data_IF_759292655699
#
_entry.id   IF_759292655699
#
_cell.length_a   1.000
_cell.length_b   1.000
_cell.length_c   1.000
_cell.angle_alpha   90.00
_cell.angle_beta   90.00
_cell.angle_gamma   90.00
#
_symmetry.space_group_name_H-M   'P 1'
#
loop_
_entity.id
_entity.type
_entity.pdbx_description
1 polymer ?
#
# COMPACT_ATOMS: atom_id res chain seq x y z
N UNK A 1 -58.56 16.26 -14.25
CA UNK A 1 -58.58 15.24 -14.17
C UNK A 1 -57.18 14.80 -13.72
N UNK A 2 -56.46 15.38 -15.55
CA UNK A 2 -55.21 14.49 -15.72
C UNK A 2 -54.37 15.22 -14.83
N UNK A 3 -54.67 16.57 -13.93
CA UNK A 3 -53.13 17.15 -13.20
C UNK A 3 -53.35 16.30 -11.56
N UNK A 4 -54.66 15.58 -11.38
CA UNK A 4 -54.56 15.11 -10.05
C UNK A 4 -53.30 13.82 -10.34
N UNK A 5 -53.49 13.44 -11.63
CA UNK A 5 -52.99 12.10 -11.99
C UNK A 5 -51.50 12.40 -11.98
N UNK A 6 -51.01 13.37 -12.38
CA UNK A 6 -49.36 14.49 -12.30
C UNK A 6 -48.89 13.94 -11.09
N UNK A 7 -50.09 14.77 -10.15
CA UNK A 7 -49.10 15.04 -9.01
C UNK A 7 -49.24 13.80 -7.92
N UNK A 8 -50.09 12.60 -8.39
CA UNK A 8 -50.05 11.56 -7.69
C UNK A 8 -48.97 10.57 -8.24
N UNK A 9 -48.66 10.78 -9.21
CA UNK A 9 -47.59 10.16 -10.00
C UNK A 9 -46.32 10.72 -9.39
N UNK A 10 -45.63 11.85 -9.41
CA UNK A 10 -44.94 12.96 -8.88
C UNK A 10 -44.79 12.25 -7.56
N UNK A 11 -45.69 12.37 -6.15
CA UNK A 11 -45.37 11.75 -4.88
C UNK A 11 -45.02 10.46 -5.01
N UNK A 12 -45.48 9.46 -6.22
CA UNK A 12 -45.06 8.20 -6.25
C UNK A 12 -43.77 7.78 -6.19
N UNK A 13 -43.28 8.71 -7.64
CA UNK A 13 -41.66 8.72 -8.00
C UNK A 13 -40.80 8.99 -6.61
N UNK A 14 -41.25 10.66 -6.34
CA UNK A 14 -40.66 10.98 -5.28
C UNK A 14 -40.42 10.28 -4.18
N UNK A 15 -41.95 9.02 -3.49
CA UNK A 15 -41.40 8.32 -2.41
C UNK A 15 -40.81 6.93 -3.20
N UNK A 16 -40.45 6.00 -4.25
CA UNK A 16 -39.87 5.64 -5.01
C UNK A 16 -38.46 5.99 -4.84
N UNK A 17 -37.68 7.29 -5.32
CA UNK A 17 -36.81 7.44 -5.11
C UNK A 17 -36.25 7.73 -3.72
N UNK A 18 -37.13 7.89 -2.63
CA UNK A 18 -36.52 7.84 -1.15
C UNK A 18 -36.53 7.01 -0.79
N UNK A 19 -36.79 5.45 -0.86
CA UNK A 19 -36.81 4.24 -0.73
C UNK A 19 -35.71 3.95 -1.26
N UNK A 20 -35.07 4.57 -2.28
CA UNK A 20 -33.64 3.70 -3.37
C UNK A 20 -32.89 4.56 -2.76
N UNK A 21 -32.67 5.84 -2.42
CA UNK A 21 -31.80 6.60 -1.51
C UNK A 21 -31.72 6.13 0.05
N UNK A 22 -32.22 5.54 0.48
CA UNK A 22 -32.18 5.18 1.80
C UNK A 22 -31.26 3.66 1.59
N UNK A 23 -31.94 3.12 0.72
CA UNK A 23 -31.40 1.67 0.39
C UNK A 23 -29.60 1.32 -0.19
N UNK A 24 -29.37 2.52 -0.56
CA UNK A 24 -27.74 2.77 -1.18
C UNK A 24 -27.54 3.05 0.32
N UNK A 25 -27.73 4.18 0.78
CA UNK A 25 -26.95 5.04 1.71
C UNK A 25 -26.81 4.16 3.10
N UNK A 26 -27.75 3.19 3.73
CA UNK A 26 -27.72 1.98 4.13
C UNK A 26 -26.78 0.72 3.89
N UNK A 27 -27.05 0.49 2.66
CA UNK A 27 -25.57 -0.29 2.23
C UNK A 27 -24.53 0.72 2.09
N UNK A 28 -23.99 1.50 1.81
CA UNK A 28 -22.42 2.34 1.94
C UNK A 28 -22.08 2.14 3.25
N UNK A 29 -23.65 2.26 4.06
CA UNK A 29 -22.60 2.51 5.71
C UNK A 29 -22.52 1.16 6.40
N UNK A 30 -23.09 -0.02 5.40
CA UNK A 30 -23.34 -1.28 6.28
C UNK A 30 -21.40 -1.87 5.53
N UNK A 31 -20.89 -1.32 4.77
CA UNK A 31 -19.64 -1.39 3.91
C UNK A 31 -18.50 -0.51 4.57
N UNK A 32 -18.59 0.17 5.64
CA UNK A 32 -17.96 0.88 6.26
C UNK A 32 -17.51 0.09 7.17
N UNK A 33 -18.07 -0.75 7.65
CA UNK A 33 -17.59 -2.10 8.84
C UNK A 33 -16.20 -2.10 9.30
N UNK A 34 -15.26 -1.67 8.53
CA UNK A 34 -13.96 -2.02 8.78
C UNK A 34 -12.92 -0.62 9.09
N UNK A 35 -13.55 -0.44 10.35
CA UNK A 35 -12.68 0.87 10.82
C UNK A 35 -11.35 0.06 11.75
N UNK A 36 -10.82 -0.96 10.85
CA UNK A 36 -9.23 -1.75 10.94
C UNK A 36 -8.26 -0.75 10.35
N UNK A 37 -8.03 -0.09 11.32
CA UNK A 37 -6.69 0.80 10.95
C UNK A 37 -5.60 -0.44 10.03
N UNK A 38 -5.33 0.38 8.51
CA UNK A 38 -4.65 -0.49 7.47
C UNK A 38 -3.01 -0.70 8.45
N UNK A 39 -2.73 -1.64 9.13
CA UNK A 39 -1.73 -1.66 9.42
C UNK A 39 -0.81 -1.79 8.04
N UNK A 40 0.30 -1.22 8.22
CA UNK A 40 1.20 -1.10 6.86
C UNK A 40 1.90 -3.09 7.02
N UNK A 41 2.56 -2.71 6.04
CA UNK A 41 2.98 -4.66 5.94
C UNK A 41 4.94 -4.63 6.54
N UNK A 42 5.14 -5.43 6.96
CA UNK A 42 6.03 -5.31 8.11
C UNK A 42 7.44 -6.00 7.06
N UNK A 43 7.52 -6.44 6.07
CA UNK A 43 8.25 -7.30 5.30
C UNK A 43 7.66 -7.27 3.61
N UNK A 44 8.44 -7.72 2.72
CA UNK A 44 7.94 -8.19 1.21
C UNK A 44 6.69 -9.16 1.03
N UNK A 45 7.13 -10.15 1.80
CA UNK A 45 5.98 -11.37 1.79
C UNK A 45 4.87 -11.14 1.89
N UNK A 46 4.75 -10.08 3.24
CA UNK A 46 3.32 -9.49 3.97
C UNK A 46 2.63 -8.51 2.78
N UNK A 47 3.51 -7.69 1.99
CA UNK A 47 3.11 -6.14 1.34
C UNK A 47 2.74 -6.93 -0.12
N UNK A 48 3.19 -8.05 -0.62
CA UNK A 48 3.04 -8.67 -2.17
C UNK A 48 1.82 -9.68 -1.72
N UNK A 49 1.55 -10.46 -0.65
CA UNK A 49 0.38 -11.19 -0.42
C UNK A 49 -1.36 -10.17 0.11
N UNK A 50 -0.78 -8.97 0.62
CA UNK A 50 -1.61 -7.97 1.11
C UNK A 50 -2.52 -7.60 -0.65
N UNK A 51 -1.04 -7.58 -1.44
CA UNK A 51 -1.86 -7.19 -2.56
C UNK A 51 -2.62 -8.08 -3.76
N UNK A 52 -2.21 -8.82 -3.28
CA UNK A 52 -3.50 -10.35 -3.87
C UNK A 52 -3.30 -10.50 -5.38
N UNK A 53 -4.11 -10.32 -6.27
CA UNK A 53 -3.85 -10.62 -7.85
C UNK A 53 -3.23 -9.72 -8.31
N UNK A 54 -3.06 -8.24 -7.87
CA UNK A 54 -2.69 -7.62 -8.28
C UNK A 54 -0.85 -6.93 -7.86
N UNK A 55 -0.98 -8.11 -7.11
CA UNK A 55 0.72 -8.72 -6.73
C UNK A 55 1.70 -8.55 -8.02
N UNK A 56 3.23 -7.88 -8.22
CA UNK A 56 3.70 -7.49 -9.06
C UNK A 56 5.23 -7.47 -8.32
N UNK A 57 6.47 -7.26 -8.76
CA UNK A 57 8.04 -6.73 -8.87
C UNK A 57 7.66 -5.55 -8.51
N UNK A 58 7.80 -4.76 -7.58
CA UNK A 58 7.91 -3.73 -7.29
C UNK A 58 8.04 -2.76 -6.12
N UNK A 59 7.83 -1.40 -6.34
CA UNK A 59 8.33 -0.86 -4.45
C UNK A 59 6.85 -0.64 -3.84
N UNK A 60 7.57 -1.64 -2.52
CA UNK A 60 6.31 -1.38 -1.72
C UNK A 60 6.39 -0.68 -0.47
N UNK A 61 5.44 -0.15 0.53
CA UNK A 61 5.80 0.77 1.38
C UNK A 61 5.65 -0.54 2.52
N UNK A 62 6.29 -0.64 4.10
CA UNK A 62 6.68 -1.40 4.96
C UNK A 62 6.70 -0.17 5.95
N UNK A 63 6.01 -1.00 7.45
CA UNK A 63 6.37 -0.28 8.65
C UNK A 63 7.36 -1.19 9.51
N UNK A 64 7.85 -0.92 10.02
CA UNK A 64 8.94 -1.72 11.15
C UNK A 64 8.14 -1.80 12.54
N UNK A 65 7.57 -2.55 13.05
CA UNK A 65 7.42 -2.20 14.61
C UNK A 65 8.47 -2.39 16.03
N UNK A 66 9.35 -1.54 15.49
CA UNK A 66 10.80 -2.13 16.21
C UNK A 66 11.02 -0.14 16.66
N UNK A 67 11.57 -0.23 18.09
CA UNK A 67 11.88 1.31 18.64
C UNK A 67 11.92 2.45 18.15
N UNK A 68 12.49 3.30 17.52
CA UNK A 68 12.43 4.78 16.48
C UNK A 68 11.73 4.57 15.15
N UNK A 69 11.30 3.45 14.96
CA UNK A 69 11.02 2.95 13.48
C UNK A 69 9.33 2.72 13.32
N UNK A 70 9.12 2.13 14.62
CA UNK A 70 7.57 2.09 14.88
C UNK A 70 6.59 2.85 14.48
N UNK A 71 6.69 4.10 14.21
CA UNK A 71 5.79 5.63 13.68
C UNK A 71 6.71 5.65 12.10
N UNK A 72 7.70 5.22 11.27
CA UNK A 72 8.09 5.58 10.67
C UNK A 72 8.00 4.12 9.33
N UNK A 73 7.24 4.59 7.67
CA UNK A 73 7.39 3.75 6.82
C UNK A 73 8.22 3.95 6.17
N UNK A 74 8.64 3.25 5.42
CA UNK A 74 10.18 3.46 4.11
C UNK A 74 9.58 2.87 3.28
N UNK A 75 10.27 2.95 2.42
CA UNK A 75 9.62 2.06 0.90
C UNK A 75 10.68 1.18 0.46
N UNK A 76 10.53 -0.07 0.13
CA UNK A 76 11.71 -0.97 -0.27
C UNK A 76 11.03 -1.59 -1.68
N UNK A 77 12.14 -2.25 -2.52
CA UNK A 77 11.64 -3.29 -3.13
C UNK A 77 11.66 -4.49 -3.23
N UNK A 78 10.23 -4.74 -3.19
CA UNK A 78 9.93 -6.41 -3.31
C UNK A 78 10.05 -6.78 -5.03
N UNK A 79 11.04 -7.93 -5.19
CA UNK A 79 11.08 -8.74 -5.97
C UNK A 79 9.97 -10.24 -6.18
N UNK A 80 9.33 -10.51 -6.51
CA UNK A 80 8.53 -12.27 -7.17
C UNK A 80 9.61 -12.88 -7.26
N UNK A 81 9.92 -14.07 -6.63
CA UNK A 81 10.67 -15.40 -7.02
C UNK A 81 9.71 -15.70 -8.35
N UNK A 82 10.70 -15.69 -9.77
CA UNK A 82 9.58 -16.53 -11.07
C UNK A 82 9.59 -17.62 -10.74
N UNK A 83 10.02 -18.65 -9.82
CA UNK A 83 9.40 -19.91 -9.42
C UNK A 83 8.21 -20.07 -8.55
N UNK A 84 7.62 -19.08 -8.14
CA UNK A 84 7.00 -19.18 -6.61
C UNK A 84 6.82 -19.16 -5.54
N UNK A 85 8.05 -19.26 -5.36
CA UNK A 85 8.95 -18.50 -3.69
C UNK A 85 8.28 -17.38 -3.19
N UNK A 86 8.39 -17.23 -1.85
CA UNK A 86 8.18 -15.95 -0.91
C UNK A 86 9.38 -14.74 -2.08
N UNK A 87 8.91 -13.69 -1.50
CA UNK A 87 9.36 -12.65 -2.52
C UNK A 87 10.95 -11.72 -1.62
N UNK A 88 11.72 -11.43 -2.19
CA UNK A 88 12.61 -10.86 -2.02
C UNK A 88 12.72 -9.65 -1.58
N UNK A 89 13.31 -9.08 -0.67
CA UNK A 89 13.72 -7.62 -0.41
C UNK A 89 14.78 -7.48 -1.06
N UNK A 90 15.01 -6.25 -2.34
CA UNK A 90 16.37 -5.66 -2.70
C UNK A 90 16.84 -4.41 -1.84
N UNK A 91 18.35 -5.29 -1.31
CA UNK A 91 19.24 -3.93 -0.39
C UNK A 91 19.42 -3.30 -1.59
N UNK A 92 20.25 -3.98 -2.34
CA UNK A 92 20.75 -3.07 -4.23
C UNK A 92 20.46 -3.02 -5.04
N UNK A 93 20.11 -2.16 -6.39
CA UNK A 93 20.33 -2.48 -7.48
C UNK A 93 21.30 -1.37 -8.58
N UNK A 94 21.88 -2.28 -9.61
CA UNK A 94 22.63 -1.56 -10.51
C UNK A 94 22.11 -1.55 -11.73
N UNK A 95 21.49 -0.90 -12.58
CA UNK A 95 20.95 -0.97 -13.42
C UNK A 95 21.14 -0.01 -14.76
N UNK A 96 21.72 1.34 -14.62
CA UNK A 96 22.04 2.56 -15.61
C UNK A 96 23.43 2.95 -14.82
N UNK A 97 24.15 3.05 -14.30
CA UNK A 97 25.24 3.61 -14.30
C UNK A 97 25.17 5.12 -13.83
N UNK A 98 23.87 5.33 -13.54
CA UNK A 98 23.53 6.78 -13.59
C UNK A 98 23.55 7.84 -12.06
N UNK A 99 24.05 6.50 -11.54
CA UNK A 99 24.58 6.96 -9.77
C UNK A 99 25.85 6.72 -9.39
N UNK A 100 26.64 7.11 -8.76
CA UNK A 100 27.81 6.56 -8.14
C UNK A 100 27.77 6.42 -7.15
N UNK A 101 28.76 5.28 -6.95
CA UNK A 101 28.53 3.97 -5.89
C UNK A 101 29.77 4.22 -5.16
N UNK A 102 30.88 5.39 -5.37
CA UNK A 102 32.04 5.93 -4.97
C UNK A 102 31.66 6.85 -3.60
N UNK A 103 31.00 6.18 -2.67
CA UNK A 103 30.37 7.26 -1.58
C UNK A 103 31.25 7.40 -0.42
N UNK A 104 30.50 8.15 0.29
CA UNK A 104 31.22 8.22 1.94
C UNK A 104 30.25 7.43 2.90
N UNK A 105 30.30 7.18 4.01
CA UNK A 105 29.89 6.46 5.40
C UNK A 105 28.51 6.73 5.36
N UNK A 106 28.11 8.26 5.37
CA UNK A 106 26.92 8.82 5.55
C UNK A 106 25.92 8.57 4.66
N UNK A 107 26.66 8.39 3.16
CA UNK A 107 25.59 8.14 2.24
C UNK A 107 25.08 6.36 2.66
N UNK A 108 26.28 5.88 2.73
CA UNK A 108 26.13 4.33 3.05
C UNK A 108 25.38 3.87 3.93
N UNK A 109 25.33 4.78 5.31
CA UNK A 109 24.04 4.71 6.46
C UNK A 109 22.83 4.98 6.14
N UNK A 110 22.77 6.12 5.23
CA UNK A 110 21.44 6.38 5.23
C UNK A 110 20.77 5.91 3.85
N UNK A 111 21.43 5.57 2.97
CA UNK A 111 21.04 5.24 1.83
C UNK A 111 21.26 6.23 0.49
N UNK A 112 21.15 5.86 -0.74
CA UNK A 112 21.52 6.79 -1.91
C UNK A 112 20.65 5.98 -2.89
N UNK A 113 20.64 7.31 -3.89
CA UNK A 113 20.19 6.50 -5.20
C UNK A 113 18.29 6.18 -5.88
N UNK A 114 18.03 5.99 -6.45
CA UNK A 114 16.90 5.96 -7.14
C UNK A 114 16.38 4.36 -6.97
N UNK A 115 14.90 3.75 -5.98
CA UNK A 115 14.70 2.77 -5.84
C UNK A 115 13.92 2.09 -6.58
N UNK A 116 13.40 2.82 -7.94
CA UNK A 116 12.71 2.40 -9.03
C UNK A 116 14.19 2.00 -10.05
N UNK A 117 15.49 2.57 -10.04
CA UNK A 117 16.49 2.12 -10.81
C UNK A 117 17.31 1.73 -10.03
N UNK A 118 18.71 2.49 -10.11
CA UNK A 118 20.55 2.09 -9.69
C UNK A 118 20.00 2.55 -7.81
N UNK A 119 19.81 1.72 -6.63
CA UNK A 119 20.26 2.39 -5.71
C UNK A 119 21.00 1.60 -3.98
N UNK A 120 21.01 2.34 -3.25
CA UNK A 120 21.83 1.62 -2.27
C UNK A 120 20.28 1.90 -1.07
N UNK A 121 19.76 0.86 -0.29
CA UNK A 121 18.92 1.47 0.75
C UNK A 121 19.31 1.98 1.81
N UNK A 122 20.52 1.60 2.22
CA UNK A 122 21.24 2.42 3.49
C UNK A 122 21.42 1.57 4.84
N UNK A 123 22.72 1.26 5.28
CA UNK A 123 22.46 0.18 6.86
C UNK A 123 21.90 0.45 7.61
N UNK A 124 21.17 1.61 8.16
CA UNK A 124 20.23 1.96 8.92
C UNK A 124 18.89 1.27 8.85
N UNK A 125 18.39 1.26 7.92
CA UNK A 125 17.03 0.41 7.28
C UNK A 125 17.57 -1.19 7.39
N UNK A 126 18.57 -1.43 6.91
CA UNK A 126 18.94 -2.98 7.10
C UNK A 126 19.82 -3.49 8.34
N UNK A 127 19.80 -2.59 9.37
CA UNK A 127 19.94 -3.11 10.67
C UNK A 127 18.41 -3.06 11.45
N UNK A 128 17.52 -2.20 11.16
CA UNK A 128 16.60 -2.26 11.42
C UNK A 128 15.51 -3.69 10.80
N UNK A 129 15.59 -4.13 9.65
CA UNK A 129 15.07 -5.22 8.99
C UNK A 129 15.81 -6.73 9.98
N UNK A 130 16.96 -6.32 9.78
CA UNK A 130 17.53 -7.70 10.60
C UNK A 130 17.51 -7.70 11.98
N UNK A 131 17.11 -6.45 12.19
CA UNK A 131 16.67 -7.08 13.71
C UNK A 131 15.38 -7.37 14.01
N UNK A 132 14.44 -7.26 13.21
CA UNK A 132 13.04 -8.24 13.36
C UNK A 132 13.05 -9.38 13.05
N UNK A 133 14.07 -10.21 12.14
CA UNK A 133 14.29 -11.57 12.10
C UNK A 133 15.20 -12.59 12.98
N UNK A 134 15.83 -11.72 13.94
CA UNK A 134 16.30 -12.07 14.94
C UNK A 134 15.14 -12.39 16.26
#
# INVERSE_FOLDING_TARGET
AYEMIILYTDMLVTAACLVLFIDTAWTDMLLNKSGKLRTLPTNCVDAVRSAGSAAKSGIYQIQLPLGNWTHRHFYVYCLLDGNGGDPWLLMQRRQDGEIDFFRDWHDYKTGFGNIARSFWMGFDKLHAITQMQL
#
